data_IF_514320126287
#
_entry.id   IF_514320126287
#
_cell.length_a   1.000
_cell.length_b   1.000
_cell.length_c   1.000
_cell.angle_alpha   90.00
_cell.angle_beta   90.00
_cell.angle_gamma   90.00
#
_symmetry.space_group_name_H-M   'P 1'
#
loop_
_entity.id
_entity.type
_entity.pdbx_description
1 polymer ?
#
# COMPACT_ATOMS: atom_id res chain seq x y z
N UNK A 1 30.88 -12.29 -42.29
CA UNK A 1 30.28 -13.40 -42.85
C UNK A 1 31.81 -13.66 -41.82
N UNK A 2 31.82 -14.17 -40.49
CA UNK A 2 31.15 -15.26 -39.23
C UNK A 2 31.25 -14.59 -38.21
N UNK A 3 31.29 -13.20 -37.79
CA UNK A 3 31.82 -12.44 -36.37
C UNK A 3 30.81 -12.01 -36.14
N UNK A 4 29.70 -12.17 -36.73
CA UNK A 4 27.98 -11.64 -36.22
C UNK A 4 27.59 -12.57 -35.83
N UNK A 5 27.60 -13.86 -35.58
CA UNK A 5 27.07 -14.67 -35.44
C UNK A 5 27.17 -15.18 -33.52
N UNK A 6 28.26 -14.97 -33.26
CA UNK A 6 28.37 -15.55 -31.60
C UNK A 6 28.48 -14.53 -30.37
N UNK A 7 28.14 -13.70 -31.06
CA UNK A 7 27.71 -12.61 -29.98
C UNK A 7 26.19 -12.50 -29.43
N UNK A 8 25.40 -13.20 -30.48
CA UNK A 8 24.05 -13.11 -30.54
C UNK A 8 23.16 -14.75 -29.76
N UNK A 9 23.99 -15.41 -29.20
CA UNK A 9 23.69 -16.29 -28.46
C UNK A 9 24.07 -17.11 -27.13
N UNK A 10 25.07 -16.25 -26.21
CA UNK A 10 25.61 -16.34 -25.48
C UNK A 10 25.63 -14.86 -24.04
N UNK A 11 24.97 -14.55 -24.27
CA UNK A 11 24.29 -13.38 -23.84
C UNK A 11 22.92 -13.10 -22.86
N UNK A 12 22.87 -14.42 -21.99
CA UNK A 12 21.76 -14.04 -21.10
C UNK A 12 22.76 -13.80 -20.06
N UNK A 13 22.56 -13.35 -18.93
CA UNK A 13 21.28 -12.92 -18.50
C UNK A 13 21.63 -11.06 -18.37
N UNK A 14 20.16 -10.36 -18.67
CA UNK A 14 20.06 -8.98 -18.25
C UNK A 14 20.66 -8.54 -16.80
N UNK A 15 21.93 -7.60 -16.68
CA UNK A 15 22.23 -7.09 -15.57
C UNK A 15 21.57 -5.70 -16.37
N UNK A 16 20.45 -5.31 -15.97
CA UNK A 16 20.21 -3.83 -15.97
C UNK A 16 20.90 -3.40 -14.68
N UNK A 17 21.36 -2.13 -14.69
CA UNK A 17 21.88 -1.61 -13.10
C UNK A 17 20.43 -0.76 -12.58
N UNK A 18 19.63 -1.54 -11.86
CA UNK A 18 18.62 -1.09 -10.81
C UNK A 18 19.64 -0.21 -10.29
N UNK A 19 19.10 0.99 -10.35
CA UNK A 19 19.62 1.75 -9.37
C UNK A 19 18.83 1.42 -7.89
N UNK A 20 19.15 0.36 -6.64
CA UNK A 20 18.74 0.33 -5.91
C UNK A 20 19.23 1.43 -4.27
N UNK A 21 18.94 2.24 -4.53
CA UNK A 21 18.55 3.24 -3.41
C UNK A 21 17.85 2.75 -2.50
N UNK A 22 18.33 1.99 -1.34
CA UNK A 22 17.57 1.68 -0.16
C UNK A 22 16.31 1.11 0.00
N UNK A 23 16.35 -0.09 0.45
CA UNK A 23 15.53 -0.76 1.34
C UNK A 23 14.54 0.18 2.15
N UNK A 24 13.68 0.37 1.43
CA UNK A 24 12.42 0.90 2.34
C UNK A 24 11.21 -0.46 2.56
N UNK A 25 11.50 -0.88 3.57
CA UNK A 25 10.54 -1.83 4.07
C UNK A 25 9.09 -1.71 3.59
N UNK A 26 8.67 -2.24 2.74
CA UNK A 26 7.30 -2.13 2.54
C UNK A 26 6.67 -2.73 3.52
N UNK A 27 6.14 -2.05 4.49
CA UNK A 27 5.27 -2.51 5.07
C UNK A 27 3.73 -2.19 4.55
N UNK A 28 3.33 -3.56 4.59
CA UNK A 28 1.65 -3.37 3.40
C UNK A 28 0.96 -2.57 4.38
N UNK A 29 1.18 -1.81 5.20
CA UNK A 29 0.66 -0.77 6.01
C UNK A 29 0.85 0.78 5.92
N UNK A 30 2.13 0.79 5.49
CA UNK A 30 2.27 2.50 5.17
C UNK A 30 2.04 2.66 3.67
N UNK A 31 0.46 3.95 4.16
CA UNK A 31 0.22 4.25 2.95
C UNK A 31 0.51 5.61 3.53
N UNK A 32 1.74 5.96 2.63
CA UNK A 32 2.47 6.72 2.61
C UNK A 32 1.87 8.66 3.06
N UNK A 33 2.45 9.64 3.85
CA UNK A 33 2.15 10.42 4.10
C UNK A 33 1.17 10.41 5.77
N UNK A 34 2.07 10.49 6.96
CA UNK A 34 1.33 10.52 8.19
C UNK A 34 0.96 12.33 8.56
N UNK A 35 1.06 13.00 7.61
CA UNK A 35 0.66 14.69 7.65
C UNK A 35 -1.08 14.88 7.19
N UNK A 36 -1.25 13.62 7.09
CA UNK A 36 -3.27 14.13 6.60
C UNK A 36 -3.75 13.51 8.35
N UNK A 37 -3.36 13.21 9.15
CA UNK A 37 -3.76 12.22 10.04
C UNK A 37 -4.32 13.32 11.38
N UNK A 38 -5.48 14.32 10.96
CA UNK A 38 -5.68 15.01 12.22
C UNK A 38 -7.58 14.55 12.14
N UNK A 39 -8.01 13.60 10.89
CA UNK A 39 -9.57 13.52 10.65
C UNK A 39 -9.63 12.07 10.42
N UNK A 40 -8.34 10.90 10.06
CA UNK A 40 -8.75 9.70 9.86
C UNK A 40 -8.89 8.74 11.19
N UNK A 41 -9.71 8.28 11.49
CA UNK A 41 -10.12 7.22 12.50
C UNK A 41 -9.71 5.59 11.94
N UNK A 42 -9.64 4.48 12.96
CA UNK A 42 -9.73 3.40 12.20
C UNK A 42 -10.40 2.91 11.58
N UNK A 43 -10.68 2.31 10.30
CA UNK A 43 -11.78 2.11 8.96
C UNK A 43 -12.41 0.86 9.37
N UNK A 44 -12.46 0.77 10.95
CA UNK A 44 -13.47 -0.40 11.16
C UNK A 44 -14.91 -0.15 11.28
N UNK A 45 -15.37 -1.39 11.04
CA UNK A 45 -17.49 -1.13 11.24
C UNK A 45 -17.67 -2.15 11.96
N UNK A 46 -18.77 -1.78 12.24
CA UNK A 46 -19.69 -2.40 12.92
C UNK A 46 -20.97 -2.83 12.91
N UNK A 47 -21.75 -3.67 12.95
CA UNK A 47 -23.29 -3.87 12.28
C UNK A 47 -24.45 -4.06 12.93
N UNK A 48 -24.90 -2.49 12.73
CA UNK A 48 -26.28 -2.87 14.12
C UNK A 48 -27.22 -3.44 13.92
N UNK A 49 -28.41 -3.79 14.64
CA UNK A 49 -29.21 -4.89 14.36
C UNK A 49 -30.20 -4.65 13.19
N UNK A 50 -30.06 -3.48 13.22
CA UNK A 50 -30.85 -2.91 11.72
C UNK A 50 -30.57 -3.73 10.23
N UNK A 51 -28.61 -3.93 10.40
CA UNK A 51 -28.55 -4.61 9.37
C UNK A 51 -27.70 -3.33 8.52
N UNK A 52 -27.47 -2.20 9.11
CA UNK A 52 -26.64 -0.74 8.40
C UNK A 52 -25.37 -1.43 9.14
N UNK A 53 -24.56 -0.97 8.45
CA UNK A 53 -22.82 -0.70 9.05
C UNK A 53 -22.79 0.76 9.97
N UNK A 54 -21.89 0.73 10.53
CA UNK A 54 -21.53 2.37 11.31
C UNK A 54 -19.87 2.17 11.70
N UNK A 55 -19.47 2.92 10.91
CA UNK A 55 -17.69 3.67 11.44
C UNK A 55 -17.47 4.02 12.82
N UNK A 56 -16.08 5.07 12.83
CA UNK A 56 -16.07 5.87 13.55
C UNK A 56 -16.06 6.88 13.68
N UNK A 57 -16.58 7.72 14.24
CA UNK A 57 -16.41 9.18 13.99
C UNK A 57 -15.46 10.21 14.67
N UNK A 58 -14.98 11.24 13.37
CA UNK A 58 -13.48 11.40 13.95
C UNK A 58 -13.98 12.94 14.56
N UNK A 59 -15.40 13.44 14.30
CA UNK A 59 -15.95 14.43 15.52
C UNK A 59 -16.39 13.94 16.57
N UNK A 60 -16.36 12.38 17.24
CA UNK A 60 -16.84 12.18 18.11
C UNK A 60 -15.68 11.13 18.55
N UNK A 61 -14.37 11.88 18.97
CA UNK A 61 -12.94 10.72 19.35
C UNK A 61 -12.90 9.55 19.09
N UNK A 62 -13.36 9.25 17.70
CA UNK A 62 -13.40 7.87 16.94
C UNK A 62 -14.30 6.90 17.94
N UNK A 63 -15.35 7.54 18.61
CA UNK A 63 -16.04 6.56 19.08
C UNK A 63 -17.53 5.77 17.48
N UNK A 64 -18.14 5.12 17.72
CA UNK A 64 -18.73 4.52 16.43
C UNK A 64 -20.44 5.42 16.96
N UNK A 65 -20.94 5.75 15.76
CA UNK A 65 -22.37 6.05 15.75
C UNK A 65 -23.01 5.17 16.50
N UNK A 66 -24.04 5.80 17.14
CA UNK A 66 -25.34 5.01 17.70
C UNK A 66 -26.29 4.30 16.51
N UNK A 67 -26.10 3.30 16.78
CA UNK A 67 -27.10 2.41 15.85
C UNK A 67 -28.83 3.17 16.17
N UNK A 68 -29.50 3.48 15.39
CA UNK A 68 -30.73 3.21 15.46
C UNK A 68 -31.82 2.08 15.60
#
# INVERSE_FOLDING_TARGET
MRMLFFCLVVIGCSSSPVADSEDFRRNPYDTGNQIERKEQCPQEKIRCPDGRWVGRDPANNCQFELCE
#
